data_IF_248754722976
#
_entry.id   IF_248754722976
#
_cell.length_a   1.000
_cell.length_b   1.000
_cell.length_c   1.000
_cell.angle_alpha   90.00
_cell.angle_beta   90.00
_cell.angle_gamma   90.00
#
_symmetry.space_group_name_H-M   'P 1'
#
loop_
_entity.id
_entity.type
_entity.pdbx_description
1 polymer ?
#
# COMPACT_ATOMS: atom_id res chain seq x y z
N UNK A 1 -13.48 0.67 -42.91
CA UNK A 1 -12.01 1.11 -42.57
C UNK A 1 -11.91 1.85 -41.27
N UNK A 2 -11.49 0.66 -40.65
CA UNK A 2 -10.40 1.45 -39.20
C UNK A 2 -11.16 2.70 -38.42
N UNK A 3 -12.08 2.81 -37.56
CA UNK A 3 -12.18 3.21 -36.34
C UNK A 3 -11.30 2.01 -35.20
N UNK A 4 -10.37 2.75 -35.00
CA UNK A 4 -9.33 1.98 -34.10
C UNK A 4 -9.73 1.88 -32.43
N UNK A 5 -9.76 0.39 -32.18
CA UNK A 5 -9.74 0.55 -30.91
C UNK A 5 -8.66 1.45 -29.82
N UNK A 6 -9.13 2.37 -29.18
CA UNK A 6 -8.77 3.55 -28.00
C UNK A 6 -9.39 2.51 -26.75
N UNK A 7 -10.25 2.25 -26.71
CA UNK A 7 -10.72 1.31 -25.37
C UNK A 7 -10.33 0.29 -24.83
N UNK A 8 -9.03 -0.73 -25.32
CA UNK A 8 -8.57 -1.63 -25.01
C UNK A 8 -6.81 -1.96 -24.47
N UNK A 9 -6.25 -0.85 -24.43
CA UNK A 9 -4.95 -0.71 -24.50
C UNK A 9 -4.57 0.22 -23.17
N UNK A 10 -5.50 0.74 -22.60
CA UNK A 10 -5.30 1.63 -21.22
C UNK A 10 -5.40 0.61 -20.18
N UNK A 11 -6.10 -0.61 -20.09
CA UNK A 11 -6.48 -1.53 -19.22
C UNK A 11 -5.34 -2.64 -18.96
N UNK A 12 -4.66 -2.78 -19.64
CA UNK A 12 -3.36 -3.57 -19.82
C UNK A 12 -2.22 -3.52 -18.86
N UNK A 13 -2.86 -3.22 -18.11
CA UNK A 13 -1.66 -2.48 -16.53
C UNK A 13 -1.97 -2.79 -15.49
N UNK A 14 -3.03 -2.37 -15.24
CA UNK A 14 -3.74 -3.41 -13.97
C UNK A 14 -3.15 -4.81 -13.74
N UNK A 15 -2.17 -4.77 -13.03
CA UNK A 15 -1.29 -6.50 -13.11
C UNK A 15 -1.94 -7.63 -13.47
N UNK A 16 -2.31 -8.77 -14.18
CA UNK A 16 -2.67 -9.80 -14.34
C UNK A 16 -2.60 -10.32 -12.61
N UNK A 17 -1.99 -10.16 -11.94
CA UNK A 17 -1.53 -10.26 -10.25
C UNK A 17 -2.76 -9.62 -9.82
N UNK A 18 -3.51 -8.48 -9.87
CA UNK A 18 -4.42 -7.36 -9.19
C UNK A 18 -5.85 -8.41 -9.70
N UNK A 19 -5.97 -8.34 -10.91
CA UNK A 19 -7.23 -8.75 -11.47
C UNK A 19 -7.41 -10.17 -10.95
N UNK A 20 -6.14 -11.60 -11.02
CA UNK A 20 -6.58 -12.72 -10.32
C UNK A 20 -6.53 -12.47 -8.85
N UNK A 21 -6.29 -11.59 -7.97
CA UNK A 21 -6.55 -11.42 -6.25
C UNK A 21 -7.79 -10.90 -6.42
N UNK A 22 -8.57 -10.01 -7.34
CA UNK A 22 -9.46 -9.55 -6.97
C UNK A 22 -10.91 -10.67 -7.21
N UNK A 23 -10.33 -11.48 -8.46
CA UNK A 23 -11.62 -12.55 -9.32
C UNK A 23 -11.48 -13.32 -7.39
N UNK A 24 -10.50 -14.16 -7.35
CA UNK A 24 -9.89 -14.88 -6.19
C UNK A 24 -10.02 -14.28 -4.75
N UNK A 25 -10.40 -13.20 -4.97
CA UNK A 25 -11.41 -12.55 -3.64
C UNK A 25 -12.73 -12.81 -3.82
N UNK A 26 -13.39 -12.52 -4.60
CA UNK A 26 -14.75 -13.04 -5.10
C UNK A 26 -15.44 -14.31 -5.03
N UNK A 27 -14.60 -15.32 -5.60
CA UNK A 27 -14.71 -16.60 -5.43
C UNK A 27 -14.60 -17.29 -4.25
N UNK A 28 -13.53 -16.53 -3.49
CA UNK A 28 -13.83 -17.07 -1.86
C UNK A 28 -14.74 -16.41 -1.09
N UNK A 29 -15.25 -15.15 -1.19
CA UNK A 29 -16.70 -14.51 -0.80
C UNK A 29 -17.50 -15.84 -1.20
N UNK A 30 -17.44 -15.51 -2.36
CA UNK A 30 -19.21 -16.45 -2.65
C UNK A 30 -19.21 -18.13 -2.14
N UNK A 31 -18.04 -18.87 -2.11
CA UNK A 31 -17.81 -19.84 -1.83
C UNK A 31 -18.16 -20.65 -0.07
N UNK A 32 -18.30 -19.31 0.90
CA UNK A 32 -18.66 -19.50 2.15
C UNK A 32 -20.24 -19.46 2.58
N UNK A 33 -20.75 -19.22 1.83
CA UNK A 33 -21.92 -18.86 1.81
C UNK A 33 -22.94 -20.58 2.10
N UNK A 34 -22.70 -21.37 3.27
CA UNK A 34 -23.22 -22.23 4.01
C UNK A 34 -22.98 -22.04 5.15
N UNK A 35 -23.55 -21.25 6.29
CA UNK A 35 -24.02 -21.35 7.50
C UNK A 35 -24.17 -20.10 7.75
N UNK A 36 -25.75 -19.88 7.87
CA UNK A 36 -26.70 -18.49 8.26
C UNK A 36 -26.23 -17.94 9.58
N UNK A 37 -25.46 -16.57 10.31
CA UNK A 37 -26.44 -16.14 10.82
C UNK A 37 -25.41 -15.52 12.25
N UNK A 38 -24.41 -14.71 12.10
CA UNK A 38 -23.88 -13.59 13.22
C UNK A 38 -23.12 -12.56 12.34
N UNK A 39 -23.13 -11.13 12.69
CA UNK A 39 -22.34 -10.36 12.60
C UNK A 39 -21.73 -10.13 11.41
N UNK A 40 -21.53 -8.83 10.47
CA UNK A 40 -21.09 -8.21 9.44
C UNK A 40 -19.68 -8.35 10.13
N UNK A 41 -18.59 -9.22 10.10
CA UNK A 41 -17.37 -9.61 10.14
C UNK A 41 -16.42 -9.61 8.91
N UNK A 42 -16.26 -8.63 8.54
CA UNK A 42 -14.85 -8.64 7.63
C UNK A 42 -14.27 -9.82 7.31
N UNK A 43 -14.11 -10.66 6.30
CA UNK A 43 -12.98 -11.66 6.56
C UNK A 43 -11.66 -10.71 6.99
N UNK A 44 -10.97 -10.81 7.87
CA UNK A 44 -9.43 -10.59 7.78
C UNK A 44 -8.71 -11.80 6.91
N UNK A 45 -8.38 -11.47 6.14
CA UNK A 45 -7.44 -12.07 4.83
C UNK A 45 -6.29 -11.21 5.63
N UNK A 46 -5.22 -12.17 6.27
CA UNK A 46 -4.04 -11.60 6.49
C UNK A 46 -3.20 -11.47 5.29
N UNK A 47 -2.79 -9.97 5.12
CA UNK A 47 -2.31 -9.38 3.92
C UNK A 47 -1.26 -10.97 3.78
N UNK A 48 -0.58 -11.27 4.93
CA UNK A 48 0.64 -11.83 4.75
C UNK A 48 -0.01 -13.44 4.23
N UNK A 49 -0.94 -14.09 4.53
CA UNK A 49 -1.73 -15.04 4.09
C UNK A 49 -1.73 -15.00 2.40
N UNK A 50 -1.98 -13.80 1.93
CA UNK A 50 -1.24 -13.36 0.45
C UNK A 50 -0.79 -13.85 -0.16
N UNK A 51 0.18 -13.33 0.17
CA UNK A 51 1.89 -13.07 -0.10
C UNK A 51 2.45 -14.76 0.24
N UNK A 52 2.08 -14.98 1.11
CA UNK A 52 2.55 -16.85 1.27
C UNK A 52 1.88 -17.62 0.37
N UNK A 53 0.55 -17.24 -0.25
CA UNK A 53 -0.14 -17.67 -1.00
C UNK A 53 0.41 -17.64 -2.76
N UNK A 54 1.10 -16.38 -2.83
CA UNK A 54 1.47 -15.61 -4.19
C UNK A 54 3.23 -16.24 -4.39
N UNK A 55 3.71 -16.49 -3.21
CA UNK A 55 4.83 -17.30 -3.13
C UNK A 55 5.16 -18.54 -2.90
N UNK A 56 3.93 -19.68 -2.58
CA UNK A 56 3.81 -20.62 -2.67
C UNK A 56 3.58 -21.27 -4.43
N UNK A 57 2.52 -20.31 -5.11
CA UNK A 57 2.47 -20.17 -6.77
C UNK A 57 3.70 -20.20 -7.57
N UNK A 58 4.79 -19.44 -7.07
CA UNK A 58 6.03 -19.20 -7.89
C UNK A 58 5.41 -17.65 -8.39
N UNK A 59 4.77 -17.38 -7.63
CA UNK A 59 4.68 -15.34 -8.09
C UNK A 59 5.42 -14.70 -7.19
N UNK A 60 6.68 -13.73 -8.18
CA UNK A 60 6.68 -12.50 -7.02
C UNK A 60 5.99 -11.64 -7.01
N UNK A 61 5.80 -10.98 -5.17
CA UNK A 61 5.39 -9.97 -5.51
C UNK A 61 6.06 -8.66 -5.99
N UNK A 62 5.13 -7.77 -6.66
CA UNK A 62 5.57 -6.52 -7.29
C UNK A 62 4.98 -5.04 -6.28
N UNK A 63 5.75 -4.26 -6.96
CA UNK A 63 5.31 -2.75 -5.91
C UNK A 63 3.26 -2.72 -5.93
N UNK A 64 3.14 -2.89 -6.93
CA UNK A 64 1.57 -2.89 -7.05
C UNK A 64 0.53 -3.98 -5.80
N UNK A 65 1.53 -4.99 -5.73
CA UNK A 65 0.93 -6.51 -4.39
C UNK A 65 1.42 -5.08 -2.71
N UNK A 66 2.51 -4.95 -2.87
CA UNK A 66 2.74 -3.72 -1.51
C UNK A 66 1.77 -2.85 -1.69
N UNK A 67 1.84 -2.36 -2.28
CA UNK A 67 0.51 -0.77 -2.84
C UNK A 67 -0.98 -1.68 -2.24
N UNK A 68 -1.42 -2.80 -2.39
CA UNK A 68 -2.89 -3.49 -1.52
C UNK A 68 -2.63 -3.91 -0.64
N UNK A 69 -1.28 -4.36 0.13
CA UNK A 69 -1.71 -4.98 1.27
C UNK A 69 -1.07 -3.79 2.56
N UNK A 70 -0.51 -2.30 1.67
CA UNK A 70 -0.67 -1.63 2.69
C UNK A 70 -1.90 -0.73 2.70
N UNK A 71 -2.77 -0.73 1.46
CA UNK A 71 -4.14 -0.30 1.96
C UNK A 71 -4.80 -1.53 2.97
N UNK A 72 -4.84 -2.45 3.27
CA UNK A 72 -5.46 -3.28 3.87
C UNK A 72 -4.89 -3.28 5.12
N UNK A 73 -3.62 -2.61 5.23
CA UNK A 73 -3.25 -2.52 6.90
C UNK A 73 -3.72 -0.93 7.25
N UNK A 74 -3.80 -0.37 6.37
CA UNK A 74 -4.49 1.19 6.63
C UNK A 74 -6.22 0.78 6.86
N UNK A 75 -6.61 0.69 6.21
CA UNK A 75 -8.14 -0.32 6.03
C UNK A 75 -8.54 -0.70 8.00
N UNK A 76 -7.41 -1.52 7.79
CA UNK A 76 -7.92 -2.66 9.12
C UNK A 76 -6.99 -1.46 10.50
N UNK A 77 -6.63 -0.69 10.26
CA UNK A 77 -5.97 0.46 11.56
C UNK A 77 -4.83 -0.20 11.82
N UNK A 78 -4.21 -1.05 11.18
CA UNK A 78 -3.03 -2.20 11.79
C UNK A 78 -1.20 -1.19 11.35
N UNK A 79 -0.71 -0.57 12.33
CA UNK A 79 0.51 -0.50 12.24
C UNK A 79 1.12 -1.31 12.09
N UNK A 80 1.04 -2.63 12.85
CA UNK A 80 2.39 -3.55 12.98
C UNK A 80 2.32 -4.47 11.61
N UNK A 81 1.22 -4.46 10.82
CA UNK A 81 0.54 -5.03 9.36
C UNK A 81 2.08 -4.16 8.48
N UNK A 82 1.43 -2.66 8.84
CA UNK A 82 2.30 -1.76 8.16
C UNK A 82 4.15 -1.82 8.15
N UNK A 83 4.52 -1.86 9.28
CA UNK A 83 5.87 -2.19 9.73
C UNK A 83 6.16 -3.65 9.25
N UNK A 84 5.51 -5.02 9.64
CA UNK A 84 5.52 -6.05 8.68
C UNK A 84 5.72 -5.75 7.16
N UNK A 85 5.18 -5.34 6.46
CA UNK A 85 4.90 -4.98 4.84
C UNK A 85 6.08 -4.39 4.39
N UNK A 86 6.41 -3.49 5.65
CA UNK A 86 7.50 -2.02 5.07
C UNK A 86 8.70 -3.58 5.06
N UNK A 87 8.77 -4.10 6.55
CA UNK A 87 9.94 -4.89 6.32
C UNK A 87 9.70 -6.23 5.46
N UNK A 88 9.28 -6.38 4.05
CA UNK A 88 9.09 -7.06 3.48
C UNK A 88 9.41 -6.30 2.25
N UNK A 89 9.34 -5.02 1.88
CA UNK A 89 9.84 -4.38 1.04
C UNK A 89 11.33 -4.37 1.07
N UNK A 90 11.51 -3.67 1.88
CA UNK A 90 13.13 -3.96 2.33
C UNK A 90 13.33 -4.93 1.75
N UNK A 91 13.44 -6.05 2.32
CA UNK A 91 13.58 -7.56 2.50
C UNK A 91 14.16 -7.96 1.08
N UNK A 92 13.05 -7.38 -0.11
CA UNK A 92 12.69 -8.03 -1.83
C UNK A 92 13.61 -6.91 -2.63
N UNK A 93 14.32 -5.24 -1.48
CA UNK A 93 14.71 -4.66 -2.63
C UNK A 93 13.97 -3.22 -3.29
N UNK A 94 13.00 -3.22 -2.93
CA UNK A 94 11.72 -2.14 -3.26
C UNK A 94 11.93 -1.05 -2.65
N UNK A 95 13.13 -0.87 -1.59
CA UNK A 95 13.47 0.44 -1.20
C UNK A 95 13.49 1.88 -1.93
N UNK A 96 13.86 1.98 -3.02
CA UNK A 96 14.02 2.75 -4.19
C UNK A 96 12.89 3.01 -4.83
N UNK A 97 12.01 2.25 -4.37
CA UNK A 97 10.34 2.60 -5.13
C UNK A 97 9.86 4.10 -4.87
N UNK A 98 9.70 4.90 -5.22
CA UNK A 98 9.42 6.43 -4.27
C UNK A 98 7.64 6.15 -4.64
N UNK A 99 6.99 5.26 -5.50
CA UNK A 99 5.33 5.28 -4.79
C UNK A 99 5.65 4.42 -3.36
N UNK A 100 6.06 3.13 -3.60
CA UNK A 100 6.19 2.66 -2.26
C UNK A 100 6.41 3.62 -1.08
N UNK A 101 7.17 3.89 -1.17
CA UNK A 101 8.02 5.05 0.29
C UNK A 101 6.88 6.04 0.23
N UNK A 102 6.15 6.68 -1.06
CA UNK A 102 4.82 7.74 -0.52
C UNK A 102 4.08 7.29 -0.05
N UNK A 103 3.39 6.17 -0.48
CA UNK A 103 2.54 5.22 -0.16
C UNK A 103 2.68 4.77 1.51
N UNK A 104 3.99 4.85 2.01
CA UNK A 104 4.58 3.89 3.30
C UNK A 104 4.06 5.63 4.04
N UNK A 105 4.87 6.48 3.90
CA UNK A 105 4.25 7.77 4.57
C UNK A 105 3.09 8.07 4.89
N UNK A 106 2.40 8.26 3.81
CA UNK A 106 0.60 8.44 3.56
C UNK A 106 0.01 7.51 4.70
N UNK A 107 0.39 6.14 5.11
CA UNK A 107 -0.28 5.27 5.92
C UNK A 107 -0.02 5.55 7.21
N UNK A 108 1.04 5.99 7.13
CA UNK A 108 2.01 5.73 8.44
C UNK A 108 1.39 7.16 9.12
N UNK A 109 1.25 8.08 8.40
CA UNK A 109 0.68 9.24 9.12
C UNK A 109 -1.01 9.21 9.37
N UNK A 110 -1.34 8.27 8.21
CA UNK A 110 -2.76 8.40 8.38
C UNK A 110 -3.41 7.32 9.75
N UNK A 111 -3.01 6.69 10.26
CA UNK A 111 -2.08 5.83 11.05
C UNK A 111 -1.77 6.38 12.10
N UNK A 112 -1.13 7.44 12.40
CA UNK A 112 -0.53 8.43 13.63
C UNK A 112 0.43 8.08 13.88
N UNK A 113 1.69 7.32 13.62
CA UNK A 113 2.83 6.49 13.92
C UNK A 113 3.47 7.20 13.08
N UNK A 114 3.45 8.97 13.11
CA UNK A 114 4.27 10.27 12.05
C UNK A 114 5.69 9.62 13.08
N UNK A 115 6.17 8.99 13.72
CA UNK A 115 7.75 8.66 13.49
C UNK A 115 8.09 7.86 12.89
N UNK A 116 6.94 6.46 12.27
CA UNK A 116 7.57 5.84 11.27
C UNK A 116 7.49 6.63 10.30
N UNK A 117 6.66 7.59 9.93
CA UNK A 117 6.69 8.25 8.64
C UNK A 117 7.79 9.03 8.43
N UNK A 118 8.45 9.56 9.42
CA UNK A 118 9.55 10.46 9.28
C UNK A 118 10.87 9.78 8.91
N UNK A 119 10.53 8.20 9.35
CA UNK A 119 11.73 7.14 9.09
C UNK A 119 12.06 6.94 7.93
N UNK A 120 10.51 6.67 7.30
CA UNK A 120 10.60 6.48 6.31
C UNK A 120 11.12 7.32 4.81
N UNK A 121 10.58 9.00 4.99
CA UNK A 121 10.90 10.01 4.23
C UNK A 121 12.68 10.22 4.75
N UNK A 122 13.44 9.92 5.84
CA UNK A 122 14.41 9.77 6.14
C UNK A 122 15.46 8.67 5.45
N UNK A 123 15.00 7.51 5.23
CA UNK A 123 15.58 6.50 4.47
C UNK A 123 15.06 6.22 2.65
N UNK A 124 14.04 7.46 2.39
CA UNK A 124 14.20 7.50 0.86
C UNK A 124 15.28 8.06 0.38
N UNK A 125 15.84 7.31 -0.87
CA UNK A 125 17.16 7.76 -1.72
C UNK A 125 16.55 9.07 -2.80
N UNK A 126 15.32 8.96 -3.19
CA UNK A 126 14.80 10.02 -3.65
C UNK A 126 13.41 10.73 -3.59
N UNK A 127 12.99 11.58 -3.34
CA UNK A 127 12.19 12.38 -2.95
C UNK A 127 11.52 13.73 -3.68
N UNK A 128 10.02 13.50 -3.52
CA UNK A 128 9.11 14.10 -4.79
C UNK A 128 8.42 15.33 -4.43
N UNK A 129 7.57 16.20 -4.66
CA UNK A 129 6.86 16.98 -3.94
C UNK A 129 5.59 16.40 -3.10
N UNK A 130 4.82 15.31 -3.49
CA UNK A 130 4.12 14.33 -2.74
C UNK A 130 4.86 14.34 -1.40
N UNK A 131 6.48 13.57 -1.90
CA UNK A 131 6.82 12.91 -0.30
C UNK A 131 7.53 13.64 0.70
N UNK A 132 7.45 15.26 0.01
CA UNK A 132 7.25 16.41 0.38
C UNK A 132 5.98 16.76 1.17
N UNK A 133 5.19 17.08 0.68
CA UNK A 133 3.55 17.04 1.10
C UNK A 133 3.43 16.43 2.17
N UNK A 134 3.39 14.73 1.79
CA UNK A 134 2.79 13.99 3.11
C UNK A 134 4.04 14.04 3.96
N UNK A 135 4.87 14.83 4.08
CA UNK A 135 5.82 14.43 5.50
C UNK A 135 5.85 16.24 6.03
N UNK A 136 5.31 17.29 5.52
CA UNK A 136 4.85 18.68 5.51
C UNK A 136 3.51 18.32 6.70
N UNK A 137 2.51 17.68 6.12
CA UNK A 137 1.08 17.21 6.90
C UNK A 137 1.31 16.46 7.85
N UNK A 138 2.49 15.48 8.01
CA UNK A 138 2.80 14.64 9.28
C UNK A 138 2.89 15.31 10.01
N UNK A 139 4.05 16.43 10.03
CA UNK A 139 4.56 18.03 11.10
C UNK A 139 3.28 18.49 11.00
N UNK A 140 2.57 19.19 10.29
CA UNK A 140 1.46 19.77 10.77
C UNK A 140 0.26 19.34 11.99
N UNK A 141 0.18 17.59 11.64
CA UNK A 141 -0.62 16.91 12.60
C UNK A 141 0.15 16.81 14.05
N UNK A 142 1.51 16.90 14.27
CA UNK A 142 2.14 16.62 15.59
C UNK A 142 2.47 18.36 16.43
N UNK A 143 2.10 19.28 15.81
CA UNK A 143 2.00 20.68 15.52
C UNK A 143 3.45 21.13 15.73
N UNK A 144 3.97 20.75 14.65
CA UNK A 144 5.66 20.76 14.69
C UNK A 144 5.85 21.76 13.10
N UNK A 145 5.87 22.78 13.35
CA UNK A 145 4.98 24.08 12.35
C UNK A 145 6.58 24.12 12.00
N UNK A 146 7.85 24.69 12.73
CA UNK A 146 8.91 25.32 12.45
C UNK A 146 9.72 23.97 11.51
N UNK A 147 9.52 22.97 11.63
CA UNK A 147 9.92 21.44 10.71
C UNK A 147 9.12 21.39 9.56
N UNK A 148 7.78 21.67 10.04
CA UNK A 148 6.89 21.53 8.60
C UNK A 148 7.50 22.80 7.58
N UNK A 149 8.14 24.15 7.70
CA UNK A 149 8.14 25.10 6.82
C UNK A 149 9.84 24.84 6.39
N UNK A 150 10.79 24.23 7.53
CA UNK A 150 12.14 23.60 7.20
C UNK A 150 11.63 22.44 6.32
N UNK A 151 10.76 21.24 6.08
CA UNK A 151 10.79 20.70 4.44
C UNK A 151 9.89 21.44 3.62
N UNK A 152 9.55 22.50 3.59
CA UNK A 152 8.99 22.94 2.73
C UNK A 152 9.77 24.04 2.27
N UNK A 153 10.94 24.62 2.47
CA UNK A 153 11.76 25.28 1.96
C UNK A 153 13.75 24.79 1.50
N UNK A 154 12.97 23.67 1.97
CA UNK A 154 14.22 22.37 1.14
C UNK A 154 13.75 21.84 -0.01
N UNK A 155 12.14 22.35 -0.23
CA UNK A 155 12.09 21.40 -1.38
C UNK A 155 12.23 22.49 -2.66
#
# INVERSE_FOLDING_TARGET
>A
LYYGNVSMLSIDKVSQSAIRADEFYEEKMVGRDFEMGRSNKEIRIDGFDFLYLMEGRGIQPDAETFALLLNQAWRFKSVLDAKRIQGRILKLGFEGELSLGNKLINVYRDLGSLADAHQVFGTMCWRDGISFSHIIAACIAEGRKVSALKYFMSM
#
